data_IF_890746921513
#
_entry.id   IF_890746921513
#
_cell.length_a   1.000
_cell.length_b   1.000
_cell.length_c   1.000
_cell.angle_alpha   90.00
_cell.angle_beta   90.00
_cell.angle_gamma   90.00
#
_symmetry.space_group_name_H-M   'P 1'
#
loop_
_entity.id
_entity.type
_entity.pdbx_description
1 polymer ?
#
# COMPACT_ATOMS: atom_id res chain seq x y z
N UNK A 1 51.99 -32.35 17.30
CA UNK A 1 52.09 -31.21 18.43
C UNK A 1 52.23 -30.28 16.92
N UNK A 2 51.35 -29.50 16.39
CA UNK A 2 50.31 -29.07 15.96
C UNK A 2 50.11 -28.62 15.16
N UNK A 3 48.73 -28.98 14.03
CA UNK A 3 48.33 -28.60 13.33
C UNK A 3 46.87 -27.24 13.44
N UNK A 4 46.85 -26.36 13.44
CA UNK A 4 46.14 -25.25 13.55
C UNK A 4 44.93 -25.24 11.94
N UNK A 5 43.45 -26.12 12.62
CA UNK A 5 42.44 -26.00 11.51
C UNK A 5 41.92 -24.85 12.08
N UNK A 6 42.04 -23.51 12.16
CA UNK A 6 41.25 -22.13 12.26
C UNK A 6 41.58 -20.90 11.20
N UNK A 7 41.85 -21.44 9.92
CA UNK A 7 41.88 -20.59 8.88
C UNK A 7 40.49 -21.17 7.93
N UNK A 8 39.52 -20.64 8.60
CA UNK A 8 38.38 -20.73 8.06
C UNK A 8 38.05 -18.74 7.95
N UNK A 9 38.44 -18.80 6.91
CA UNK A 9 38.22 -17.10 6.41
C UNK A 9 36.14 -17.52 6.11
N UNK A 10 36.28 -16.27 7.33
CA UNK A 10 34.83 -16.22 7.08
C UNK A 10 34.67 -15.37 6.10
N UNK A 11 34.30 -15.59 4.96
CA UNK A 11 32.95 -15.21 3.90
C UNK A 11 32.01 -14.57 4.70
N UNK A 12 32.53 -13.60 5.51
CA UNK A 12 31.13 -12.84 5.92
C UNK A 12 30.40 -12.58 4.65
N UNK A 13 29.07 -13.05 4.21
CA UNK A 13 27.76 -12.73 3.82
C UNK A 13 27.47 -11.47 4.15
N UNK A 14 27.36 -10.30 3.45
CA UNK A 14 26.74 -9.20 3.80
C UNK A 14 25.66 -9.43 3.05
N UNK A 15 24.43 -9.88 4.18
CA UNK A 15 23.17 -9.64 3.79
C UNK A 15 22.94 -8.71 3.87
N UNK A 16 22.53 -8.05 2.81
CA UNK A 16 22.40 -7.01 2.21
C UNK A 16 20.98 -7.01 2.45
N UNK A 17 20.90 -6.19 3.72
CA UNK A 17 19.25 -6.19 4.15
C UNK A 17 18.45 -5.61 2.97
N UNK A 18 17.48 -6.01 2.65
CA UNK A 18 16.48 -5.30 1.69
C UNK A 18 15.92 -4.02 2.06
N UNK A 19 16.61 -3.21 1.96
CA UNK A 19 15.82 -2.13 2.46
C UNK A 19 14.64 -1.75 2.14
N UNK A 20 13.48 -1.37 3.14
CA UNK A 20 12.31 -1.86 2.96
C UNK A 20 11.81 -0.58 1.80
N UNK A 21 10.89 -1.00 0.77
CA UNK A 21 10.28 -0.19 -0.21
C UNK A 21 9.73 1.37 0.17
N UNK A 22 10.53 2.50 -0.80
CA UNK A 22 10.50 3.38 -0.02
C UNK A 22 8.60 4.15 -0.23
N UNK A 23 7.78 2.86 -0.59
CA UNK A 23 6.00 3.52 -0.20
C UNK A 23 5.76 3.64 1.54
N UNK A 24 6.54 2.10 1.64
CA UNK A 24 6.28 1.90 3.42
C UNK A 24 6.49 3.48 4.33
N UNK A 25 6.98 4.03 3.97
CA UNK A 25 7.70 5.75 4.91
C UNK A 25 6.50 6.53 4.41
N UNK A 26 5.60 6.07 3.69
CA UNK A 26 4.44 6.96 3.09
C UNK A 26 2.75 6.40 3.91
N UNK A 27 3.08 5.22 4.18
CA UNK A 27 2.34 4.41 5.23
C UNK A 27 2.49 4.99 6.41
N UNK A 28 3.06 5.23 6.82
CA UNK A 28 3.97 5.59 8.06
C UNK A 28 3.79 7.01 8.25
N UNK A 29 3.70 7.79 7.13
CA UNK A 29 3.28 9.34 7.00
C UNK A 29 1.81 9.68 7.05
N UNK A 30 1.08 8.59 6.08
CA UNK A 30 -0.11 8.85 6.12
C UNK A 30 -0.92 8.47 7.53
N UNK A 31 -0.33 7.30 8.00
CA UNK A 31 -0.90 6.92 9.73
C UNK A 31 -0.61 8.27 10.42
N UNK A 32 0.43 9.20 10.50
CA UNK A 32 0.29 10.23 11.67
C UNK A 32 -0.17 11.07 11.26
N UNK A 33 -0.17 11.61 9.85
CA UNK A 33 -1.48 12.72 9.77
C UNK A 33 -2.80 12.18 10.15
N UNK A 34 -3.16 11.01 9.85
CA UNK A 34 -4.17 10.66 10.19
C UNK A 34 -4.78 10.54 11.55
N UNK A 35 -3.99 10.09 12.95
CA UNK A 35 -3.56 10.45 13.62
C UNK A 35 -4.04 12.02 14.43
N UNK A 36 -3.23 12.22 13.99
CA UNK A 36 -3.30 14.14 13.81
C UNK A 36 -4.38 15.03 14.16
N UNK A 37 -4.85 14.41 12.61
CA UNK A 37 -6.36 14.75 12.18
C UNK A 37 -7.27 14.51 13.49
N UNK A 38 -7.35 13.16 14.06
CA UNK A 38 -8.58 12.46 14.98
C UNK A 38 -8.46 13.57 16.09
N UNK A 39 -7.06 14.29 16.54
CA UNK A 39 -6.54 14.67 18.04
C UNK A 39 -7.36 15.74 17.65
N UNK A 40 -7.21 16.66 16.21
CA UNK A 40 -7.31 17.86 16.00
C UNK A 40 -8.97 17.64 15.70
N UNK A 41 -9.57 16.92 15.35
CA UNK A 41 -11.17 16.91 15.50
C UNK A 41 -11.79 16.30 16.35
N UNK A 42 -11.70 16.02 17.37
CA UNK A 42 -11.37 15.71 18.70
C UNK A 42 -11.85 16.95 19.67
N UNK A 43 -10.62 17.77 19.70
CA UNK A 43 -10.21 19.03 20.25
C UNK A 43 -11.79 20.11 19.09
N UNK A 44 -11.75 20.42 18.18
CA UNK A 44 -12.78 21.00 17.18
C UNK A 44 -14.14 20.23 18.00
N UNK A 45 -14.98 19.37 17.81
CA UNK A 45 -15.72 18.53 18.80
C UNK A 45 -15.94 19.35 19.33
N UNK A 46 -15.26 19.31 20.52
CA UNK A 46 -15.34 20.79 22.48
C UNK A 46 -15.85 21.64 22.34
N UNK A 47 -15.12 22.36 21.16
CA UNK A 47 -15.18 24.01 20.71
C UNK A 47 -16.50 24.39 19.84
N UNK A 48 -16.99 23.10 19.11
CA UNK A 48 -18.18 23.35 18.59
C UNK A 48 -19.34 22.82 19.21
N UNK A 49 -19.32 22.19 20.20
CA UNK A 49 -20.38 22.29 21.42
C UNK A 49 -20.50 23.39 22.28
N UNK A 50 -19.09 23.69 22.68
CA UNK A 50 -19.01 25.13 23.59
C UNK A 50 -19.77 26.08 22.24
N UNK A 51 -19.72 26.26 21.32
CA UNK A 51 -19.82 27.68 20.53
C UNK A 51 -21.17 28.01 19.87
N UNK A 52 -22.01 26.35 20.36
CA UNK A 52 -23.33 26.21 19.73
C UNK A 52 -23.96 26.75 21.12
N UNK A 53 -23.90 26.53 22.66
CA UNK A 53 -24.22 27.31 23.83
C UNK A 53 -24.34 28.75 24.21
N UNK A 54 -25.85 28.71 24.04
CA UNK A 54 -26.13 30.26 24.38
C UNK A 54 -25.14 30.30 25.71
N UNK A 55 -24.29 31.05 26.07
CA UNK A 55 -23.22 31.60 26.31
C UNK A 55 -23.40 32.80 26.94
N UNK A 56 -23.21 33.31 27.89
CA UNK A 56 -23.32 34.76 28.28
C UNK A 56 -21.60 35.48 28.43
N UNK A 57 -20.89 34.23 27.82
CA UNK A 57 -19.47 34.93 27.65
C UNK A 57 -19.55 36.48 26.50
N UNK A 58 -18.13 36.93 26.77
CA UNK A 58 -17.85 38.32 26.22
C UNK A 58 -17.78 37.74 24.73
N UNK A 59 -18.37 39.04 23.88
CA UNK A 59 -17.98 38.52 22.15
C UNK A 59 -16.35 38.63 22.00
N UNK A 60 -15.64 39.04 22.96
CA UNK A 60 -14.40 39.23 22.60
C UNK A 60 -13.89 37.34 22.53
N UNK A 61 -14.21 36.59 23.59
CA UNK A 61 -14.38 35.06 23.90
C UNK A 61 -14.86 34.29 22.69
N UNK A 62 -16.19 34.52 22.10
CA UNK A 62 -16.89 34.01 21.22
C UNK A 62 -15.72 33.90 19.73
N UNK A 63 -15.12 35.42 19.92
CA UNK A 63 -14.36 35.87 18.26
C UNK A 63 -13.15 34.55 18.67
N UNK A 64 -12.61 34.65 19.61
CA UNK A 64 -11.71 33.88 20.20
C UNK A 64 -11.82 32.12 19.72
N UNK A 65 -12.86 31.85 19.92
CA UNK A 65 -13.16 30.51 19.79
C UNK A 65 -13.80 30.27 17.89
N UNK A 66 -14.31 30.82 17.39
CA UNK A 66 -14.83 31.22 15.66
C UNK A 66 -13.34 31.19 15.06
N UNK A 67 -12.49 31.87 15.32
CA UNK A 67 -10.76 32.20 14.48
C UNK A 67 -10.39 30.45 15.26
N UNK A 68 -10.46 30.00 16.12
CA UNK A 68 -9.73 28.23 16.39
C UNK A 68 -10.37 27.67 15.84
N UNK A 69 -12.05 27.68 15.72
CA UNK A 69 -12.74 26.49 14.59
C UNK A 69 -12.01 26.86 13.64
N UNK A 70 -12.52 27.58 13.15
CA UNK A 70 -11.93 27.69 11.22
C UNK A 70 -10.33 27.32 11.64
N UNK A 71 -8.97 28.11 11.97
CA UNK A 71 -7.99 27.49 12.00
C UNK A 71 -7.44 25.98 12.25
N UNK A 72 -8.81 25.46 12.78
CA UNK A 72 -8.25 23.63 12.93
C UNK A 72 -9.10 23.15 11.97
N UNK A 73 -9.77 23.63 11.42
CA UNK A 73 -11.38 23.18 10.02
C UNK A 73 -10.07 23.26 8.71
N UNK A 74 -9.38 24.44 8.96
CA UNK A 74 -8.69 24.21 7.39
C UNK A 74 -7.42 23.45 7.68
N UNK A 75 -6.60 23.44 9.13
CA UNK A 75 -5.70 22.45 9.03
C UNK A 75 -6.13 20.95 8.88
N UNK A 76 -7.47 20.26 9.40
CA UNK A 76 -7.67 19.45 8.97
C UNK A 76 -8.44 19.01 8.05
N UNK A 77 -8.86 19.96 7.21
CA UNK A 77 -8.85 19.92 5.24
C UNK A 77 -7.97 19.47 4.62
N UNK A 78 -6.65 20.53 4.91
CA UNK A 78 -5.46 20.69 4.64
C UNK A 78 -4.57 19.20 4.72
N UNK A 79 -4.61 18.33 6.00
CA UNK A 79 -4.25 17.14 5.88
C UNK A 79 -4.87 16.04 5.51
N UNK A 80 -6.12 16.12 4.90
CA UNK A 80 -6.91 15.26 4.13
C UNK A 80 -6.13 15.51 3.23
N UNK A 81 -6.32 16.76 2.22
CA UNK A 81 -5.44 16.52 0.83
C UNK A 81 -3.97 15.95 0.80
N UNK A 82 -3.11 16.09 2.06
CA UNK A 82 -1.99 16.17 2.40
C UNK A 82 -1.67 14.38 2.29
N UNK A 83 -2.48 13.79 2.97
CA UNK A 83 -3.19 12.13 2.69
C UNK A 83 -3.55 11.69 1.62
N UNK A 84 -4.22 12.43 1.03
CA UNK A 84 -4.59 12.18 -0.57
C UNK A 84 -3.68 12.28 -1.78
N UNK A 85 -2.90 13.17 -1.20
CA UNK A 85 -1.24 13.63 -1.92
C UNK A 85 -0.34 12.10 -1.99
N UNK A 86 0.04 12.16 -0.94
CA UNK A 86 0.48 10.88 -0.25
C UNK A 86 0.08 9.69 -1.11
N UNK A 87 -0.70 8.83 -0.84
CA UNK A 87 -1.70 8.03 -1.33
C UNK A 87 -1.26 7.98 -2.87
N UNK A 88 -1.78 9.02 -3.49
CA UNK A 88 -1.74 9.36 -5.24
C UNK A 88 -0.08 9.03 -5.79
N UNK A 89 0.46 9.33 -4.56
CA UNK A 89 2.59 9.28 -4.45
C UNK A 89 2.59 7.53 -4.47
N UNK A 90 1.98 6.76 -4.02
CA UNK A 90 2.27 5.53 -4.12
C UNK A 90 2.16 5.25 -5.28
N UNK A 91 1.27 4.83 -5.55
CA UNK A 91 0.98 4.90 -7.56
C UNK A 91 2.15 5.70 -8.76
N UNK A 92 2.26 6.63 -8.38
CA UNK A 92 3.86 7.05 -9.22
C UNK A 92 5.13 6.48 -8.71
N UNK A 93 5.29 6.13 -7.36
CA UNK A 93 6.90 5.15 -7.02
C UNK A 93 6.75 3.96 -7.68
N UNK A 94 5.35 3.24 -7.62
CA UNK A 94 5.44 1.86 -8.25
C UNK A 94 5.37 1.89 -9.62
N UNK A 95 4.83 2.87 -10.43
CA UNK A 95 4.64 3.05 -11.57
C UNK A 95 6.64 3.22 -11.84
N UNK A 96 7.36 3.94 -11.71
CA UNK A 96 8.69 4.47 -11.91
C UNK A 96 9.39 3.46 -11.01
N UNK A 97 9.11 2.75 -10.20
CA UNK A 97 9.85 1.53 -10.19
C UNK A 97 9.27 -0.04 -11.04
N UNK A 98 8.49 0.45 -11.62
CA UNK A 98 8.22 -0.75 -12.48
C UNK A 98 9.44 -0.25 -13.78
N UNK A 99 9.23 0.65 -14.36
CA UNK A 99 10.10 1.22 -15.39
C UNK A 99 11.77 1.50 -15.15
N UNK A 100 11.70 0.96 -13.72
CA UNK A 100 13.33 0.69 -13.28
C UNK A 100 14.02 -0.31 -13.78
N UNK A 101 13.11 -1.20 -13.57
CA UNK A 101 13.54 -3.18 -13.08
C UNK A 101 13.38 -3.16 -12.09
N UNK A 102 13.77 -2.73 -10.95
CA UNK A 102 13.76 -2.70 -10.00
C UNK A 102 12.69 -3.62 -8.84
N UNK A 103 11.53 -3.87 -9.60
CA UNK A 103 10.15 -4.08 -8.80
C UNK A 103 9.60 -5.57 -8.82
N UNK A 104 9.97 -6.43 -8.26
CA UNK A 104 9.23 -7.74 -8.60
C UNK A 104 7.47 -7.83 -7.50
N UNK A 105 6.81 -8.69 -8.93
CA UNK A 105 5.47 -8.55 -8.88
C UNK A 105 4.70 -8.73 -7.66
N UNK A 106 5.44 -9.33 -6.82
CA UNK A 106 5.20 -9.20 -5.25
C UNK A 106 4.93 -7.40 -4.43
N UNK A 107 6.14 -6.59 -4.58
CA UNK A 107 6.09 -5.18 -4.32
C UNK A 107 4.95 -4.45 -4.99
N UNK A 108 4.82 -4.61 -6.40
CA UNK A 108 3.49 -4.16 -7.17
C UNK A 108 2.14 -4.34 -6.11
N UNK A 109 1.98 -6.08 -5.76
CA UNK A 109 0.73 -5.85 -5.17
C UNK A 109 0.52 -5.49 -4.14
N UNK A 110 1.90 -5.59 -3.17
CA UNK A 110 1.74 -4.93 -1.73
C UNK A 110 1.44 -3.46 -1.52
N UNK A 111 2.38 -2.86 -2.26
CA UNK A 111 1.70 -1.68 -2.43
C UNK A 111 0.51 -0.86 -2.96
N UNK A 112 -0.11 -1.76 -3.49
CA UNK A 112 -1.25 -1.88 -4.17
C UNK A 112 -2.44 -2.02 -3.34
N UNK A 113 -2.18 -3.03 -2.18
CA UNK A 113 -3.15 -3.59 -1.22
C UNK A 113 -3.16 -2.43 -0.12
N UNK A 114 -1.63 -1.49 0.14
CA UNK A 114 -1.67 -0.83 0.68
C UNK A 114 -2.37 0.55 0.36
N UNK A 115 -2.31 1.27 -0.99
CA UNK A 115 -2.77 2.22 -1.07
C UNK A 115 -4.46 2.20 -0.89
N UNK A 116 -5.06 0.77 -1.12
CA UNK A 116 -6.63 0.67 -1.05
C UNK A 116 -6.68 0.88 1.03
N UNK A 117 -5.75 0.26 1.54
CA UNK A 117 -6.39 0.30 3.30
C UNK A 117 -6.22 1.33 3.55
N UNK A 118 -4.80 2.13 2.86
CA UNK A 118 -4.95 3.61 3.47
C UNK A 118 -5.99 4.65 2.60
N UNK A 119 -6.52 4.39 1.53
CA UNK A 119 -7.88 4.89 1.10
C UNK A 119 -9.14 5.13 2.10
N UNK A 120 -9.37 3.27 2.09
CA UNK A 120 -9.98 3.24 3.05
C UNK A 120 -10.22 4.10 4.44
N UNK A 121 -8.87 3.92 5.26
CA UNK A 121 -9.04 4.55 6.54
C UNK A 121 -8.98 6.02 6.31
N UNK A 122 -8.70 6.71 5.21
CA UNK A 122 -9.00 7.95 5.08
C UNK A 122 -10.56 8.31 4.79
N UNK A 123 -10.91 7.55 4.22
CA UNK A 123 -12.44 8.01 3.73
C UNK A 123 -13.26 7.58 5.30
N UNK A 124 -12.99 6.54 5.91
CA UNK A 124 -13.83 6.72 7.30
C UNK A 124 -13.51 7.53 8.15
N UNK A 125 -12.94 8.26 8.49
CA UNK A 125 -12.22 9.29 8.90
C UNK A 125 -12.85 10.66 8.83
N UNK A 126 -12.47 10.39 7.12
CA UNK A 126 -13.47 11.79 6.59
C UNK A 126 -14.90 11.66 6.69
N UNK A 127 -15.13 10.82 6.46
CA UNK A 127 -16.89 10.63 6.46
C UNK A 127 -17.01 10.89 8.10
N UNK A 128 -16.42 10.41 9.29
CA UNK A 128 -16.99 10.82 10.46
C UNK A 128 -16.91 12.11 10.39
N UNK A 129 -15.49 12.78 10.24
CA UNK A 129 -15.48 14.06 10.26
C UNK A 129 -16.64 15.04 10.01
N UNK A 130 -16.99 15.19 7.89
CA UNK A 130 -17.93 15.77 7.51
C UNK A 130 -19.00 15.56 7.98
N UNK A 131 -19.61 14.02 8.89
CA UNK A 131 -20.90 14.15 9.78
C UNK A 131 -20.69 15.09 10.81
N UNK A 132 -19.59 15.10 11.29
CA UNK A 132 -19.66 16.31 12.85
C UNK A 132 -19.78 17.68 12.30
N UNK A 133 -19.33 18.02 11.23
CA UNK A 133 -19.41 19.31 10.34
C UNK A 133 -20.62 19.76 9.59
N UNK A 134 -21.59 18.91 9.47
CA UNK A 134 -23.00 18.74 9.14
C UNK A 134 -23.78 18.99 9.89
N UNK A 135 -23.39 18.30 11.03
CA UNK A 135 -24.41 18.17 12.54
C UNK A 135 -24.25 19.89 12.83
N UNK A 136 -22.58 20.05 13.07
CA UNK A 136 -22.24 21.31 13.51
C UNK A 136 -23.17 22.70 12.72
N UNK A 137 -23.08 22.71 11.16
CA UNK A 137 -23.58 23.40 10.29
C UNK A 137 -25.09 23.80 10.27
N UNK A 138 -25.80 22.14 10.60
CA UNK A 138 -27.08 21.98 10.91
C UNK A 138 -27.48 23.34 12.26
N UNK A 139 -26.88 22.80 13.73
CA UNK A 139 -26.73 23.47 14.54
C UNK A 139 -26.92 25.07 14.43
N UNK A 140 -25.79 25.35 13.83
CA UNK A 140 -25.57 27.02 13.55
C UNK A 140 -26.71 27.23 12.86
N UNK A 141 -27.05 27.26 11.68
CA UNK A 141 -28.33 27.29 10.89
C UNK A 141 -29.31 27.79 11.81
N UNK A 142 -29.85 26.74 12.20
CA UNK A 142 -31.04 26.72 13.46
C UNK A 142 -30.86 28.06 14.63
N UNK A 143 -29.65 28.27 15.43
CA UNK A 143 -29.09 29.04 15.75
C UNK A 143 -29.27 30.64 15.14
N UNK A 144 -29.05 30.74 13.90
CA UNK A 144 -28.97 31.86 12.86
C UNK A 144 -30.46 32.56 12.33
N UNK A 145 -31.35 31.87 12.91
CA UNK A 145 -32.62 32.16 12.29
C UNK A 145 -33.06 31.67 10.61
N UNK A 146 -31.96 30.65 10.56
CA UNK A 146 -32.52 30.48 8.68
C UNK A 146 -33.33 29.13 9.40
N UNK A 147 -34.82 29.18 8.81
CA UNK A 147 -35.39 28.46 8.87
C UNK A 147 -35.01 26.79 8.16
N UNK A 148 -34.85 26.03 8.79
CA UNK A 148 -34.54 25.00 7.96
C UNK A 148 -35.63 24.65 6.97
N UNK A 149 -35.31 24.60 5.34
CA UNK A 149 -36.09 24.11 4.46
C UNK A 149 -36.26 22.74 4.76
N UNK A 150 -36.94 21.99 4.97
CA UNK A 150 -37.88 21.30 5.15
C UNK A 150 -37.20 20.39 5.60
N UNK A 151 -36.57 19.72 6.27
CA UNK A 151 -36.25 18.32 7.01
C UNK A 151 -35.83 17.20 6.08
N UNK A 152 -34.85 17.26 5.54
CA UNK A 152 -34.59 15.76 4.25
C UNK A 152 -35.84 16.02 3.71
N UNK A 153 -36.00 16.49 2.85
CA UNK A 153 -37.06 16.54 1.31
C UNK A 153 -36.70 15.45 0.90
N UNK A 154 -37.25 14.42 1.18
CA UNK A 154 -37.07 12.72 0.85
C UNK A 154 -37.67 13.28 -1.01
N UNK A 155 -36.78 13.65 -1.44
CA UNK A 155 -36.83 13.53 -3.24
C UNK A 155 -36.39 12.14 -2.91
N UNK A 156 -37.09 11.20 -3.90
CA UNK A 156 -36.46 9.93 -3.81
C UNK A 156 -35.96 9.81 -4.36
N UNK A 157 -34.28 9.41 -4.03
CA UNK A 157 -33.13 9.07 -4.87
C UNK A 157 -33.63 8.27 -5.63
N UNK A 158 -33.88 8.04 -6.40
CA UNK A 158 -33.51 6.32 -7.28
C UNK A 158 -32.65 5.68 -6.82
N UNK A 159 -33.03 4.95 -5.86
CA UNK A 159 -32.28 3.89 -5.25
C UNK A 159 -31.83 3.02 -6.04
N UNK A 160 -30.47 3.27 -7.04
CA UNK A 160 -29.61 2.14 -7.56
C UNK A 160 -29.32 1.65 -6.74
N UNK A 161 -29.42 0.09 -6.40
CA UNK A 161 -28.81 -1.18 -5.70
C UNK A 161 -27.77 -1.11 -6.16
N UNK A 162 -26.88 -0.60 -6.76
CA UNK A 162 -25.40 -0.75 -7.27
C UNK A 162 -24.49 0.45 -6.81
N UNK A 163 -25.04 1.55 -5.79
CA UNK A 163 -24.62 2.68 -5.56
C UNK A 163 -23.91 2.38 -3.98
N UNK A 164 -23.10 2.82 -3.79
CA UNK A 164 -22.19 2.78 -2.14
C UNK A 164 -23.29 3.38 -1.52
N UNK A 165 -23.90 3.31 0.01
CA UNK A 165 -24.22 4.13 0.67
C UNK A 165 -23.45 5.39 0.83
N UNK A 166 -22.06 4.74 1.50
CA UNK A 166 -21.30 5.96 1.48
C UNK A 166 -20.94 7.31 0.58
N UNK A 167 -20.74 6.81 -0.72
CA UNK A 167 -20.99 7.56 -2.12
C UNK A 167 -22.43 8.59 -1.44
N UNK A 168 -23.38 7.77 -1.19
CA UNK A 168 -24.78 8.51 -1.48
C UNK A 168 -25.04 9.75 0.23
N UNK A 169 -23.96 8.93 1.04
CA UNK A 169 -24.38 10.72 2.03
C UNK A 169 -23.04 11.13 1.63
N UNK A 170 -22.26 10.76 1.11
CA UNK A 170 -21.25 11.70 0.86
C UNK A 170 -22.24 13.44 -0.80
N UNK A 171 -22.43 12.53 -1.22
CA UNK A 171 -23.25 13.39 -2.24
C UNK A 171 -24.52 13.98 -1.66
N UNK A 172 -25.22 13.67 -0.11
CA UNK A 172 -26.55 14.39 0.21
C UNK A 172 -25.55 15.31 1.28
N UNK A 173 -24.70 15.27 1.58
CA UNK A 173 -24.00 16.05 2.82
C UNK A 173 -23.43 17.73 1.49
N UNK A 174 -22.94 17.05 0.36
CA UNK A 174 -22.66 18.11 -0.80
C UNK A 174 -23.47 19.00 -1.19
N UNK A 175 -24.71 18.09 -1.55
CA UNK A 175 -25.98 19.14 -1.69
C UNK A 175 -26.01 20.11 -0.79
N UNK A 176 -26.50 19.60 0.45
CA UNK A 176 -26.74 19.82 1.42
C UNK A 176 -26.01 21.12 2.18
N UNK A 177 -24.55 21.38 1.76
CA UNK A 177 -23.88 22.36 1.85
C UNK A 177 -23.86 23.14 0.74
N UNK A 178 -23.86 23.10 -0.80
CA UNK A 178 -24.16 23.67 -1.64
C UNK A 178 -25.35 24.48 -1.32
N UNK A 179 -26.53 24.17 -1.21
CA UNK A 179 -27.99 24.67 -0.55
C UNK A 179 -27.46 25.48 0.20
N UNK A 180 -26.64 25.75 1.14
CA UNK A 180 -26.51 26.24 2.32
C UNK A 180 -25.94 27.86 1.76
N UNK A 181 -24.59 27.49 0.96
CA UNK A 181 -24.04 28.78 0.63
C UNK A 181 -24.91 29.21 -0.31
N UNK A 182 -26.01 28.74 -1.37
CA UNK A 182 -26.93 29.62 -2.17
C UNK A 182 -27.59 30.64 -1.16
N UNK A 183 -28.76 30.31 -0.15
CA UNK A 183 -29.21 30.85 0.85
C UNK A 183 -28.61 31.95 1.05
N UNK A 184 -27.48 31.52 1.94
CA UNK A 184 -26.82 32.66 2.50
C UNK A 184 -26.36 33.67 1.52
N UNK A 185 -25.69 33.47 0.00
CA UNK A 185 -25.65 34.28 -0.74
C UNK A 185 -26.89 35.39 -0.56
N UNK A 186 -28.03 34.59 -0.44
CA UNK A 186 -29.74 35.65 -0.92
C UNK A 186 -29.93 36.36 0.09
N UNK A 187 -29.56 35.96 1.59
CA UNK A 187 -29.63 36.93 2.85
C UNK A 187 -28.69 38.05 2.69
N UNK A 188 -27.58 38.00 2.31
CA UNK A 188 -26.20 39.11 2.40
C UNK A 188 -27.43 40.79 2.44
N UNK A 189 -27.93 40.61 1.82
CA UNK A 189 -29.01 42.36 2.07
C UNK A 189 -28.98 43.44 2.93
N UNK A 190 -29.26 41.77 3.85
CA UNK A 190 -29.71 42.57 5.35
C UNK A 190 -28.35 42.74 5.78
N UNK A 191 -28.05 43.97 6.27
CA UNK A 191 -27.36 44.92 6.99
C UNK A 191 -26.33 44.66 8.21
N UNK A 192 -26.58 43.35 9.06
CA UNK A 192 -26.55 43.05 10.20
C UNK A 192 -25.07 42.18 10.94
N UNK A 193 -24.10 43.05 11.21
CA UNK A 193 -22.58 42.26 11.34
C UNK A 193 -22.59 41.17 12.50
N UNK A 194 -23.45 41.03 12.97
CA UNK A 194 -23.34 39.53 13.99
C UNK A 194 -24.19 38.67 12.29
N UNK A 195 -24.72 38.73 11.67
CA UNK A 195 -25.27 37.99 10.91
C UNK A 195 -24.32 37.78 9.50
N UNK A 196 -23.80 38.52 9.80
CA UNK A 196 -22.47 38.57 8.42
C UNK A 196 -21.24 37.48 9.31
N UNK A 197 -20.64 38.04 10.41
CA UNK A 197 -20.24 36.62 10.96
C UNK A 197 -20.36 35.61 10.30
N UNK A 198 -21.45 35.23 11.34
CA UNK A 198 -22.30 33.48 11.08
C UNK A 198 -22.12 33.22 10.04
N UNK A 199 -23.02 33.94 9.07
CA UNK A 199 -22.84 33.58 7.18
C UNK A 199 -20.98 33.54 7.09
N UNK A 200 -20.39 33.58 7.15
CA UNK A 200 -18.81 33.54 6.99
C UNK A 200 -18.54 32.23 7.61
N UNK A 201 -18.19 32.18 8.70
CA UNK A 201 -18.45 30.57 9.46
C UNK A 201 -19.58 29.69 8.86
N UNK A 202 -20.28 30.00 8.57
CA UNK A 202 -21.07 28.54 7.69
C UNK A 202 -20.85 28.77 6.55
N UNK A 203 -20.07 29.49 5.91
CA UNK A 203 -19.32 29.66 4.23
C UNK A 203 -18.62 28.19 4.69
N UNK A 204 -17.90 29.11 5.10
CA UNK A 204 -16.47 27.94 5.41
C UNK A 204 -16.64 26.48 5.76
N UNK A 205 -17.53 26.66 6.96
CA UNK A 205 -17.73 24.82 7.04
C UNK A 205 -18.43 24.41 5.95
N UNK A 206 -19.51 24.76 5.24
CA UNK A 206 -19.69 24.21 4.12
C UNK A 206 -18.67 24.13 2.93
N UNK A 207 -17.55 24.85 2.48
CA UNK A 207 -16.82 24.37 1.62
C UNK A 207 -15.56 23.58 2.18
N UNK A 208 -15.54 23.68 3.58
CA UNK A 208 -14.88 22.13 3.78
C UNK A 208 -15.29 20.86 3.44
N UNK A 209 -16.66 20.71 3.79
CA UNK A 209 -17.66 19.40 3.42
C UNK A 209 -17.66 19.14 1.96
N UNK A 210 -17.72 19.85 1.06
CA UNK A 210 -17.91 20.24 -0.48
C UNK A 210 -16.03 19.63 -0.41
N UNK A 211 -15.04 20.07 -0.25
CA UNK A 211 -13.79 19.57 -0.53
C UNK A 211 -13.38 18.21 0.14
N UNK A 212 -13.81 17.68 1.14
CA UNK A 212 -13.98 16.41 1.43
C UNK A 212 -14.80 15.28 0.61
N UNK A 213 -15.82 15.39 0.54
CA UNK A 213 -16.67 15.28 -0.72
C UNK A 213 -16.12 14.55 -1.65
N UNK A 214 -15.04 15.73 -2.03
CA UNK A 214 -14.68 15.45 -3.82
C UNK A 214 -13.01 14.63 -3.52
N UNK A 215 -12.39 14.51 -2.43
CA UNK A 215 -11.59 13.68 -1.40
C UNK A 215 -12.12 12.38 -1.48
N UNK A 216 -12.93 12.31 -0.81
CA UNK A 216 -14.16 10.84 -0.87
C UNK A 216 -14.45 10.34 -2.10
N UNK A 217 -14.77 11.01 -2.87
CA UNK A 217 -15.04 10.35 -4.57
C UNK A 217 -14.21 10.12 -5.02
N UNK A 218 -12.72 10.78 -5.23
CA UNK A 218 -11.50 10.41 -5.64
C UNK A 218 -10.92 9.00 -4.97
N UNK A 219 -10.78 9.44 -3.79
CA UNK A 219 -10.44 7.75 -2.83
C UNK A 219 -10.69 6.90 -3.35
N UNK A 220 -12.76 7.00 -3.27
CA UNK A 220 -13.52 5.65 -3.58
C UNK A 220 -12.96 5.37 -5.48
N UNK A 221 -12.43 5.39 -6.30
CA UNK A 221 -12.56 5.35 -7.29
C UNK A 221 -10.98 4.77 -7.30
N UNK A 222 -10.43 4.85 -6.47
CA UNK A 222 -8.67 3.96 -6.31
C UNK A 222 -9.45 3.05 -4.94
N UNK A 223 -10.27 2.98 -4.64
CA UNK A 223 -11.08 1.50 -3.90
C UNK A 223 -11.68 0.54 -4.71
N UNK A 224 -12.21 1.32 -5.48
CA UNK A 224 -13.52 0.31 -6.62
C UNK A 224 -12.57 -0.06 -7.27
N UNK A 225 -11.63 0.48 -8.53
CA UNK A 225 -10.53 -0.41 -9.14
C UNK A 225 -10.09 -1.29 -8.97
N UNK A 226 -9.73 -2.06 -8.04
CA UNK A 226 -9.60 -3.08 -7.42
C UNK A 226 -10.37 -3.98 -7.35
N UNK A 227 -11.39 -3.80 -7.45
CA UNK A 227 -12.39 -5.16 -6.75
C UNK A 227 -12.81 -5.18 -5.51
N UNK A 228 -14.09 -6.41 -5.67
CA UNK A 228 -14.69 -6.62 -3.78
C UNK A 228 -13.68 -6.91 -2.92
N UNK A 229 -13.23 -6.78 -1.86
CA UNK A 229 -12.34 -7.05 -1.00
C UNK A 229 -12.08 -8.81 -0.85
N UNK A 230 -13.10 -8.77 -1.12
CA UNK A 230 -12.96 -10.60 -0.95
C UNK A 230 -12.27 -11.12 -2.83
N UNK A 231 -12.80 -10.59 -3.56
CA UNK A 231 -11.96 -11.27 -4.81
C UNK A 231 -10.92 -11.21 -4.67
N UNK A 232 -9.97 -10.41 -3.76
CA UNK A 232 -8.46 -9.79 -3.86
C UNK A 232 -7.72 -11.26 -3.34
N UNK A 233 -7.96 -11.57 -1.93
CA UNK A 233 -7.66 -12.56 -1.41
C UNK A 233 -7.75 -13.83 -2.16
N UNK A 234 -8.90 -14.13 -2.80
CA UNK A 234 -9.03 -15.18 -3.62
C UNK A 234 -8.26 -15.21 -4.44
N UNK A 235 -8.34 -14.16 -5.88
CA UNK A 235 -7.55 -13.68 -6.54
C UNK A 235 -5.73 -13.63 -6.43
N UNK A 236 -4.96 -13.10 -5.22
CA UNK A 236 -4.16 -13.37 -5.05
C UNK A 236 -3.31 -14.69 -4.07
N UNK A 237 -3.79 -15.53 -3.76
CA UNK A 237 -3.92 -16.51 -3.30
C UNK A 237 -3.89 -17.34 -4.29
N UNK A 238 -4.91 -17.48 -5.08
CA UNK A 238 -5.03 -18.29 -6.53
C UNK A 238 -3.87 -18.06 -7.35
N UNK A 239 -3.28 -17.07 -7.42
CA UNK A 239 -1.54 -16.49 -8.26
C UNK A 239 -0.76 -16.81 -7.09
N UNK A 240 -0.91 -17.31 -6.12
CA UNK A 240 0.25 -17.66 -5.71
C UNK A 240 0.42 -19.19 -5.80
N UNK A 241 -0.25 -19.80 -5.34
CA UNK A 241 -0.90 -21.42 -5.76
C UNK A 241 -0.72 -21.61 -6.98
N UNK A 242 -0.98 -20.63 -7.94
CA UNK A 242 -0.47 -21.05 -9.76
C UNK A 242 0.79 -20.95 -9.73
N UNK A 243 1.88 -20.12 -9.04
CA UNK A 243 3.15 -19.61 -9.39
C UNK A 243 3.96 -20.53 -8.64
N UNK A 244 3.44 -21.37 -7.05
CA UNK A 244 4.17 -22.35 -6.38
C UNK A 244 4.01 -23.55 -7.07
N UNK A 245 2.86 -23.70 -7.89
CA UNK A 245 2.78 -24.99 -8.81
C UNK A 245 3.60 -24.95 -10.09
N UNK A 246 3.64 -23.98 -10.69
CA UNK A 246 4.99 -23.02 -11.86
C UNK A 246 6.56 -23.97 -11.06
N UNK A 247 7.24 -23.09 -9.57
CA UNK A 247 8.15 -23.64 -9.38
C UNK A 247 8.20 -24.81 -8.94
N UNK A 248 7.38 -25.40 -8.17
CA UNK A 248 7.67 -27.51 -8.11
C UNK A 248 7.58 -27.90 -9.35
N UNK A 249 7.21 -27.94 -10.61
CA UNK A 249 7.19 -28.06 -11.88
C UNK A 249 8.83 -28.14 -12.26
N UNK A 250 9.51 -27.18 -12.22
CA UNK A 250 10.61 -26.45 -12.82
C UNK A 250 11.25 -27.18 -12.12
N UNK A 251 11.15 -27.36 -10.46
CA UNK A 251 12.21 -27.88 -9.55
C UNK A 251 12.32 -29.60 -9.90
N UNK A 252 11.29 -30.06 -10.20
CA UNK A 252 11.24 -31.21 -10.54
C UNK A 252 11.78 -31.58 -12.21
N UNK A 253 11.52 -30.94 -13.04
CA UNK A 253 12.36 -31.01 -13.80
C UNK A 253 13.82 -30.73 -14.29
N UNK A 254 14.39 -29.37 -13.40
CA UNK A 254 15.91 -29.25 -12.72
C UNK A 254 16.44 -30.74 -11.93
N UNK A 255 15.75 -31.16 -10.81
CA UNK A 255 16.21 -32.41 -10.54
C UNK A 255 16.50 -33.53 -10.98
N UNK A 256 15.36 -34.13 -12.35
CA UNK A 256 15.60 -35.11 -13.08
C UNK A 256 16.55 -34.64 -14.26
N UNK A 257 16.68 -33.76 -14.68
CA UNK A 257 17.71 -32.91 -14.97
C UNK A 257 18.81 -33.68 -15.35
N UNK A 258 19.47 -32.70 -13.52
CA UNK A 258 20.46 -33.14 -12.42
C UNK A 258 20.92 -34.81 -12.32
N UNK A 259 19.87 -35.13 -12.31
CA UNK A 259 19.59 -37.04 -11.91
C UNK A 259 20.30 -37.77 -13.49
N UNK A 260 19.88 -36.93 -14.61
CA UNK A 260 20.19 -37.87 -15.67
C UNK A 260 21.46 -37.52 -16.42
N UNK A 261 22.18 -36.01 -15.50
CA UNK A 261 23.53 -35.72 -16.09
C UNK A 261 24.51 -36.57 -15.30
N UNK A 262 24.51 -36.69 -14.09
CA UNK A 262 24.90 -37.78 -12.88
C UNK A 262 25.35 -39.16 -14.05
N UNK A 263 24.14 -39.56 -14.31
CA UNK A 263 23.82 -40.70 -14.98
C UNK A 263 24.78 -40.64 -16.30
N UNK A 264 24.59 -39.70 -17.26
CA UNK A 264 26.07 -39.61 -18.01
C UNK A 264 27.51 -39.22 -17.76
N UNK A 265 27.29 -38.72 -16.83
CA UNK A 265 29.40 -38.43 -16.15
C UNK A 265 29.45 -39.36 -15.96
N UNK A 266 29.17 -40.46 -15.20
CA UNK A 266 28.67 -42.35 -14.60
C UNK A 266 28.95 -42.68 -16.00
N UNK A 267 28.52 -42.74 -17.08
CA UNK A 267 28.24 -43.84 -18.57
C UNK A 267 30.27 -43.09 -19.00
N UNK A 268 30.27 -42.00 -18.97
CA UNK A 268 31.17 -41.38 -20.07
C UNK A 268 32.78 -41.92 -18.65
N UNK A 269 32.61 -41.34 -17.42
CA UNK A 269 34.78 -41.97 -16.45
C UNK A 269 33.86 -43.61 -16.86
N UNK A 270 32.77 -44.62 -17.18
CA UNK A 270 33.19 -46.45 -17.55
C UNK A 270 33.74 -46.29 -18.58
N UNK A 271 33.27 -45.60 -19.83
CA UNK A 271 33.96 -45.54 -20.93
C UNK A 271 35.47 -44.95 -21.21
N UNK A 272 36.04 -44.38 -20.30
CA UNK A 272 37.42 -44.07 -20.38
C UNK A 272 38.18 -44.65 -19.16
N UNK A 273 37.73 -46.12 -18.52
CA UNK A 273 38.04 -46.69 -17.92
C UNK A 273 38.49 -48.14 -18.75
N UNK A 274 37.34 -48.55 -19.47
CA UNK A 274 37.63 -49.50 -20.68
C UNK A 274 38.63 -49.00 -21.76
N UNK A 275 38.35 -48.12 -22.12
CA UNK A 275 39.90 -47.39 -23.30
C UNK A 275 41.17 -47.32 -22.50
N UNK A 276 41.05 -47.41 -21.28
CA UNK A 276 42.30 -47.23 -20.42
C UNK A 276 42.97 -48.67 -20.44
N UNK A 277 42.31 -49.76 -19.83
CA UNK A 277 42.53 -50.76 -19.51
C UNK A 277 42.90 -51.80 -21.09
N UNK A 278 42.18 -50.75 -22.19
CA UNK A 278 42.66 -51.72 -23.65
C UNK A 278 43.97 -51.16 -23.69
N UNK A 279 44.03 -49.58 -23.90
CA UNK A 279 45.46 -49.67 -24.04
C UNK A 279 46.89 -50.17 -23.37
N UNK A 280 46.37 -50.21 -21.86
CA UNK A 280 47.36 -51.22 -21.00
C UNK A 280 47.46 -52.49 -21.09
N UNK A 281 46.50 -53.60 -22.01
CA UNK A 281 46.51 -54.79 -22.67
C UNK A 281 47.01 -54.76 -23.91
N UNK A 282 47.25 -53.55 -24.56
CA UNK A 282 47.99 -53.66 -25.65
C UNK A 282 49.58 -53.20 -25.71
N UNK A 283 50.17 -52.43 -24.45
CA UNK A 283 51.62 -51.58 -24.35
C UNK A 283 52.01 -52.92 -22.99
N UNK A 284 51.43 -54.14 -22.78
CA UNK A 284 51.76 -55.09 -22.22
C UNK A 284 52.96 -55.96 -23.48
N UNK A 285 54.35 -55.53 -22.75
CA UNK A 285 55.16 -55.80 -23.84
C UNK A 285 55.66 -57.38 -23.55
N UNK A 286 55.44 -58.27 -25.01
CA UNK A 286 55.40 -59.78 -24.98
C UNK A 286 56.50 -60.16 -24.49
N UNK A 287 57.08 -61.24 -23.37
CA UNK A 287 58.32 -61.64 -22.53
C UNK A 287 58.46 -62.42 -23.62
N UNK A 288 59.94 -62.35 -23.73
CA UNK A 288 60.32 -63.28 -24.71
C UNK A 288 60.73 -64.32 -24.32
N UNK A 289 60.57 -65.69 -24.98
CA UNK A 289 60.61 -66.55 -24.01
C UNK A 289 62.88 -67.42 -24.37
N UNK A 290 63.48 -67.15 -23.08
CA UNK A 290 64.67 -67.75 -23.10
C UNK A 290 64.83 -69.38 -23.64
N UNK A 291 65.28 -69.37 -24.57
CA UNK A 291 65.70 -71.10 -25.03
C UNK A 291 67.39 -70.77 -24.05
N UNK A 292 67.71 -71.93 -23.52
CA UNK A 292 68.83 -72.63 -23.51
C UNK A 292 69.74 -72.83 -23.76
N UNK A 293 71.12 -72.85 -23.57
CA UNK A 293 72.35 -73.04 -24.25
C UNK A 293 72.63 -74.41 -23.66
N UNK A 294 73.21 -75.57 -23.97
CA UNK A 294 73.95 -76.41 -23.49
C UNK A 294 75.64 -76.20 -23.40
N UNK A 295 76.42 -76.86 -22.49
CA UNK A 295 77.51 -76.86 -21.99
C UNK A 295 78.75 -77.23 -23.03
N UNK A 296 79.91 -76.71 -23.23
CA UNK A 296 81.26 -76.93 -24.26
C UNK A 296 81.83 -77.79 -24.01
N UNK A 297 82.28 -79.03 -24.57
CA UNK A 297 83.23 -80.35 -24.65
C UNK A 297 84.06 -79.97 -25.06
N UNK A 298 85.30 -80.59 -24.47
CA UNK A 298 86.85 -80.36 -24.80
C UNK A 298 87.75 -80.58 -26.44
N UNK A 299 88.82 -80.00 -26.07
CA UNK A 299 89.58 -80.03 -27.08
C UNK A 299 91.09 -81.17 -27.19
N UNK A 300 91.22 -81.84 -27.84
CA UNK A 300 92.43 -82.87 -27.67
C UNK A 300 94.03 -82.28 -28.56
N UNK A 301 94.87 -83.09 -28.55
CA UNK A 301 95.15 -84.07 -27.89
C UNK A 301 96.32 -83.67 -26.98
#
# INVERSE_FOLDING_TARGET
MSADPYDNDGDAVIEMDLLPPRWIDVQEEVGDVLKDITLKAARLDKLHAKHVLPGFDDDSVKQQEEREIERLTTEITRAFQDCQRAIKRIETMVKDARQSGNVQKGDETMAKNIQVALASSVQEVSATFRKKQSTYLNKLRALGGFESPIGRSSTPVPQNPYTDPALMESDADKRFSQSTLQQTAQKRHNNDTVIAQREQEINDIARGIIELADIFRDLQGMVIDQGTMLDRIDYNVEQTVTDVKGAEKELTTATNYQKRSTKRKILLLLLLLVIGMFVLLLVKPKKSSQLTNPPPTPAPP
#
